data_IF_110924541355
#
_entry.id   IF_110924541355
#
_cell.length_a   1.000
_cell.length_b   1.000
_cell.length_c   1.000
_cell.angle_alpha   90.00
_cell.angle_beta   90.00
_cell.angle_gamma   90.00
#
_symmetry.space_group_name_H-M   'P 1'
#
loop_
_entity.id
_entity.type
_entity.pdbx_description
1 polymer ?
#
# COMPACT_ATOMS: atom_id res chain seq x y z
N UNK A 1 11.90 0.78 -13.67
CA UNK A 1 11.52 1.45 -13.70
C UNK A 1 12.19 2.44 -15.78
N UNK A 2 13.60 2.15 -15.85
CA UNK A 2 13.64 2.49 -17.24
C UNK A 2 13.21 1.95 -18.24
N UNK A 3 12.48 0.62 -18.02
CA UNK A 3 11.46 0.12 -19.37
C UNK A 3 10.67 0.55 -19.56
N UNK A 4 9.95 0.97 -18.43
CA UNK A 4 7.72 2.17 -18.61
C UNK A 4 8.48 3.74 -18.25
N UNK A 5 9.11 4.28 -18.03
CA UNK A 5 10.04 5.79 -18.57
C UNK A 5 10.40 5.77 -20.34
N UNK A 6 10.67 4.72 -21.03
CA UNK A 6 11.17 4.83 -22.43
C UNK A 6 9.98 4.08 -22.88
N UNK A 7 8.61 3.76 -22.47
CA UNK A 7 7.69 3.56 -23.37
C UNK A 7 6.65 4.99 -23.72
N UNK A 8 7.11 5.17 -25.16
CA UNK A 8 6.36 6.25 -25.53
C UNK A 8 4.76 6.30 -25.13
N UNK A 9 3.81 5.09 -25.01
CA UNK A 9 2.33 5.22 -24.62
C UNK A 9 1.99 6.09 -23.19
N UNK A 10 3.36 6.08 -22.24
CA UNK A 10 3.14 6.31 -20.99
C UNK A 10 4.07 7.74 -20.47
N UNK A 11 2.79 8.83 -20.05
CA UNK A 11 3.16 9.99 -19.62
C UNK A 11 3.45 10.11 -18.36
N UNK A 12 4.45 10.27 -17.41
CA UNK A 12 4.87 10.72 -16.37
C UNK A 12 4.81 12.04 -16.06
N UNK A 13 3.46 12.51 -15.03
CA UNK A 13 3.35 14.07 -14.62
C UNK A 13 3.93 13.56 -12.82
N UNK A 14 4.99 14.45 -12.59
CA UNK A 14 5.18 14.51 -11.03
C UNK A 14 4.59 15.57 -10.69
N UNK A 15 3.94 15.50 -9.97
CA UNK A 15 2.30 15.93 -9.01
C UNK A 15 1.99 15.71 -8.24
N UNK A 16 1.13 16.95 -7.41
CA UNK A 16 0.54 16.20 -6.46
C UNK A 16 -1.01 16.75 -7.30
N UNK A 17 -2.43 15.09 -7.25
CA UNK A 17 -3.64 15.49 -7.32
C UNK A 17 -4.09 16.41 -6.23
N UNK A 18 -4.64 17.59 -7.14
CA UNK A 18 -5.93 18.57 -5.97
C UNK A 18 -6.62 18.19 -6.16
N UNK A 19 -7.47 18.16 -7.62
CA UNK A 19 -9.19 17.55 -7.48
C UNK A 19 -9.26 16.82 -8.59
N UNK A 20 -10.42 15.63 -8.82
CA UNK A 20 -11.10 14.90 -9.49
C UNK A 20 -12.44 14.96 -9.52
N UNK A 21 -12.86 15.75 -11.07
CA UNK A 21 -14.84 15.85 -11.11
C UNK A 21 -14.51 15.07 -12.53
N UNK A 22 -16.26 14.94 -12.31
CA UNK A 22 -16.62 14.64 -13.37
C UNK A 22 -17.50 16.09 -14.13
N UNK A 23 -17.44 15.72 -15.74
CA UNK A 23 -18.23 16.78 -16.78
C UNK A 23 -19.02 16.25 -16.74
N UNK A 24 -20.26 17.14 -16.24
CA UNK A 24 -21.84 16.66 -16.32
C UNK A 24 -22.19 16.66 -18.15
N UNK A 25 -21.54 17.31 -18.85
CA UNK A 25 -21.81 17.14 -19.86
C UNK A 25 -21.37 15.90 -20.95
N UNK A 26 -20.35 15.58 -20.89
CA UNK A 26 -19.52 14.39 -21.32
C UNK A 26 -18.97 12.97 -20.59
N UNK A 27 -19.08 13.05 -19.07
CA UNK A 27 -19.23 12.12 -18.27
C UNK A 27 -17.32 11.82 -18.23
N UNK A 28 -17.15 12.56 -18.82
CA UNK A 28 -14.67 12.77 -18.74
C UNK A 28 -14.88 12.79 -17.23
N UNK A 29 -13.33 12.48 -16.88
CA UNK A 29 -13.19 12.96 -15.59
C UNK A 29 -11.96 13.70 -15.87
N UNK A 30 -12.39 14.85 -15.23
CA UNK A 30 -11.23 16.64 -14.78
C UNK A 30 -10.28 15.87 -13.92
N UNK A 31 -8.93 16.14 -14.14
CA UNK A 31 -8.15 15.85 -13.09
C UNK A 31 -7.26 17.49 -12.89
N UNK A 32 -7.20 17.78 -11.62
CA UNK A 32 -6.62 19.17 -11.92
C UNK A 32 -5.41 18.55 -10.58
N UNK A 33 -4.07 19.18 -11.66
CA UNK A 33 -3.10 18.35 -10.73
C UNK A 33 -1.42 19.78 -10.45
N UNK A 34 -1.15 19.78 -9.72
CA UNK A 34 0.17 20.91 -9.71
C UNK A 34 1.43 19.82 -9.85
N UNK A 35 1.98 20.42 -11.64
CA UNK A 35 3.02 19.65 -12.16
C UNK A 35 4.36 20.27 -11.52
N UNK A 36 5.49 19.92 -10.86
CA UNK A 36 6.30 19.98 -10.27
C UNK A 36 7.32 21.05 -11.44
N UNK A 37 7.55 20.36 -12.43
CA UNK A 37 8.44 20.48 -13.25
C UNK A 37 7.95 21.83 -13.97
N UNK A 38 6.81 21.90 -14.09
CA UNK A 38 6.56 23.77 -14.58
C UNK A 38 6.50 24.67 -13.51
N UNK A 39 6.07 24.09 -12.02
CA UNK A 39 5.33 24.29 -11.35
C UNK A 39 3.42 25.22 -11.22
N UNK A 40 2.91 24.67 -12.22
CA UNK A 40 1.86 25.50 -12.40
C UNK A 40 0.62 24.50 -12.23
N UNK A 41 -0.65 24.46 -12.66
CA UNK A 41 -1.55 23.95 -12.34
C UNK A 41 -2.14 23.47 -13.65
N UNK A 42 -2.23 22.48 -13.90
CA UNK A 42 -2.45 21.68 -15.27
C UNK A 42 -4.12 20.99 -14.47
N UNK A 43 -4.59 21.43 -15.60
CA UNK A 43 -6.19 20.60 -15.72
C UNK A 43 -6.33 19.66 -17.17
N UNK A 44 -6.05 17.99 -17.14
CA UNK A 44 -6.33 17.09 -18.09
C UNK A 44 -7.33 17.02 -18.08
N UNK A 45 -8.29 16.61 -19.16
CA UNK A 45 -9.18 15.13 -19.23
C UNK A 45 -9.10 14.15 -19.97
N UNK A 46 -9.95 13.32 -18.69
CA UNK A 46 -9.77 11.75 -19.12
C UNK A 46 -10.73 11.13 -19.12
N UNK A 47 -10.88 9.59 -20.04
CA UNK A 47 -11.87 8.85 -20.40
C UNK A 47 -12.45 8.11 -19.02
N UNK A 48 -11.43 8.02 -18.41
CA UNK A 48 -10.71 7.09 -16.98
C UNK A 48 -9.96 7.77 -16.18
N UNK A 49 -10.22 7.17 -14.98
CA UNK A 49 -9.14 7.50 -13.64
C UNK A 49 -8.99 6.57 -12.94
N UNK A 50 -7.84 6.09 -12.72
CA UNK A 50 -7.88 5.02 -11.87
C UNK A 50 -7.05 5.10 -10.15
N UNK A 51 -7.36 5.38 -9.76
CA UNK A 51 -7.28 5.48 -8.17
C UNK A 51 -6.44 4.32 -7.51
N UNK A 52 -4.82 5.11 -7.75
CA UNK A 52 -3.84 3.58 -6.95
C UNK A 52 -4.19 3.94 -5.55
N UNK A 53 -5.36 2.94 -4.76
CA UNK A 53 -5.61 3.18 -3.40
C UNK A 53 -4.24 2.84 -2.83
N UNK A 54 -4.00 3.30 -1.75
CA UNK A 54 -3.02 2.12 -0.54
C UNK A 54 -3.37 1.25 0.12
N UNK A 55 -3.21 0.46 0.66
CA UNK A 55 -3.64 -0.92 1.94
C UNK A 55 -3.85 -0.02 2.87
N UNK A 56 -4.89 -0.63 3.90
CA UNK A 56 -5.34 -0.56 4.85
C UNK A 56 -5.58 -1.82 5.28
N UNK A 57 -5.43 -2.62 6.47
CA UNK A 57 -5.93 -3.44 7.31
C UNK A 57 -7.55 -3.72 7.58
N UNK A 58 -7.92 -4.82 7.84
CA UNK A 58 -9.19 -5.35 8.06
C UNK A 58 -9.53 -5.45 9.92
N UNK A 59 -7.81 -5.25 10.05
CA UNK A 59 -7.63 -5.19 11.94
C UNK A 59 -8.09 -4.04 12.11
N UNK A 60 -8.27 -2.73 11.57
CA UNK A 60 -8.48 -1.38 11.68
C UNK A 60 -10.01 -1.27 12.06
N UNK A 61 -10.64 -2.33 11.70
CA UNK A 61 -12.33 -1.94 11.66
C UNK A 61 -12.70 -3.02 12.72
N UNK A 62 -12.07 -4.64 12.85
CA UNK A 62 -12.37 -5.64 13.29
C UNK A 62 -11.26 -6.21 13.77
N UNK A 63 -11.11 -6.11 15.10
CA UNK A 63 -9.81 -6.81 15.97
C UNK A 63 -10.30 -8.53 15.80
N UNK A 64 -9.11 -9.63 15.85
CA UNK A 64 -9.01 -10.64 15.06
C UNK A 64 -8.86 -10.81 17.24
N UNK A 65 -9.46 -12.11 18.19
CA UNK A 65 -9.76 -12.93 19.21
C UNK A 65 -7.90 -13.37 19.46
N UNK A 66 -7.76 -13.80 20.99
CA UNK A 66 -6.81 -14.05 21.15
C UNK A 66 -5.67 -12.65 21.86
N UNK A 67 -5.91 -11.50 22.13
CA UNK A 67 -5.19 -10.72 22.91
C UNK A 67 -3.89 -9.81 21.86
N UNK A 68 -4.11 -9.85 20.35
CA UNK A 68 -3.14 -9.35 19.72
C UNK A 68 -3.06 -8.10 19.61
N UNK A 69 -1.59 -7.95 19.72
CA UNK A 69 -1.02 -6.71 19.79
C UNK A 69 -1.48 -5.70 18.47
N UNK A 70 -1.80 -4.20 17.73
CA UNK A 70 -2.01 -3.52 17.40
C UNK A 70 -1.17 -2.04 17.30
N UNK A 71 -1.05 -2.03 15.98
CA UNK A 71 -0.35 -0.42 15.88
C UNK A 71 -1.01 0.51 15.61
N UNK A 72 -0.90 1.65 15.74
CA UNK A 72 -1.56 2.70 16.12
C UNK A 72 -2.62 2.85 14.68
N UNK A 73 -2.07 2.91 13.58
CA UNK A 73 -2.45 2.02 12.10
C UNK A 73 -3.25 1.17 11.86
N UNK A 74 -3.40 0.37 12.77
CA UNK A 74 -4.49 -1.00 12.48
C UNK A 74 -4.01 -2.33 12.32
N UNK A 75 -2.35 -1.89 11.71
CA UNK A 75 -1.57 -3.44 11.43
C UNK A 75 -1.32 -4.64 12.75
N UNK A 76 -0.76 -5.45 12.69
CA UNK A 76 -0.64 -6.23 14.02
C UNK A 76 1.08 -5.94 14.43
N UNK A 77 1.32 -5.91 15.65
CA UNK A 77 2.59 -5.57 15.73
C UNK A 77 3.31 -6.73 15.45
N UNK A 78 4.73 -6.31 15.02
CA UNK A 78 5.46 -7.75 14.93
C UNK A 78 5.89 -8.69 16.27
N UNK A 79 6.39 -7.69 17.37
CA UNK A 79 6.38 -8.07 19.02
C UNK A 79 4.94 -8.88 19.25
N UNK A 80 4.31 -9.74 19.21
CA UNK A 80 3.32 -10.75 19.08
C UNK A 80 3.98 -11.49 20.38
N UNK A 81 2.91 -11.58 21.39
CA UNK A 81 3.19 -12.62 22.45
C UNK A 81 3.30 -14.17 22.35
N UNK A 82 4.09 -14.36 23.11
CA UNK A 82 5.14 -15.94 22.62
C UNK A 82 4.15 -16.66 22.31
N UNK A 83 5.20 -17.35 20.99
CA UNK A 83 4.36 -18.58 20.17
C UNK A 83 3.54 -17.82 19.01
N UNK A 84 3.12 -16.22 18.91
CA UNK A 84 2.13 -16.24 18.06
C UNK A 84 2.87 -15.55 17.36
N UNK A 85 2.73 -15.54 16.01
CA UNK A 85 3.59 -14.38 14.77
C UNK A 85 2.64 -14.04 13.82
N UNK A 86 2.91 -12.67 13.63
CA UNK A 86 2.40 -11.23 12.47
C UNK A 86 3.44 -12.08 11.15
N UNK A 87 2.91 -11.66 10.07
CA UNK A 87 3.58 -11.94 8.94
C UNK A 87 3.19 -10.92 7.38
N UNK A 88 3.80 -10.82 7.32
CA UNK A 88 3.19 -10.30 5.53
C UNK A 88 2.30 -9.06 5.50
N UNK A 89 1.62 -8.69 4.60
CA UNK A 89 0.73 -7.45 4.97
C UNK A 89 -0.34 -7.11 5.57
N UNK A 90 -0.32 -7.88 6.60
CA UNK A 90 -0.80 -8.06 8.37
C UNK A 90 -0.38 -7.15 8.80
N UNK A 91 1.63 -7.23 9.16
CA UNK A 91 2.06 -6.52 9.71
C UNK A 91 2.27 -4.52 9.60
N UNK A 92 2.18 -4.83 8.06
CA UNK A 92 2.56 -3.22 6.94
C UNK A 92 1.95 -3.79 5.39
N UNK A 93 2.08 -2.30 4.67
CA UNK A 93 1.90 -3.13 3.54
C UNK A 93 3.52 -3.62 2.65
N UNK A 94 3.11 -4.60 2.12
CA UNK A 94 4.17 -4.89 1.32
C UNK A 94 4.14 -5.69 0.00
N UNK A 95 4.85 -5.89 -1.01
CA UNK A 95 4.69 -6.90 -2.09
C UNK A 95 4.51 -7.89 -2.34
N UNK A 96 4.11 -8.58 -2.87
CA UNK A 96 4.05 -10.13 -3.10
C UNK A 96 5.53 -11.07 -2.20
N UNK A 97 6.65 -10.44 -2.98
CA UNK A 97 8.07 -11.51 -2.65
C UNK A 97 8.47 -11.05 -0.92
N UNK A 98 8.45 -9.68 -0.81
CA UNK A 98 8.73 -9.54 1.03
C UNK A 98 8.16 -9.56 1.74
N UNK A 99 6.55 -10.36 1.11
CA UNK A 99 5.22 -10.76 2.15
C UNK A 99 6.02 -12.26 2.04
N UNK A 100 6.42 -12.76 1.16
CA UNK A 100 6.88 -14.70 1.05
C UNK A 100 8.36 -14.91 2.09
N UNK A 101 8.99 -13.53 1.54
CA UNK A 101 10.28 -13.51 2.80
C UNK A 101 10.12 -13.51 4.18
N UNK A 102 9.07 -12.64 4.31
CA UNK A 102 9.23 -12.47 5.93
C UNK A 102 8.07 -13.45 6.53
N UNK A 103 7.58 -14.16 5.95
CA UNK A 103 6.45 -15.49 6.27
C UNK A 103 7.85 -16.40 6.37
N UNK A 104 8.72 -16.56 5.57
CA UNK A 104 9.72 -17.40 5.46
C UNK A 104 10.89 -17.29 6.94
N UNK A 105 10.93 -16.05 7.05
CA UNK A 105 11.69 -15.91 8.07
C UNK A 105 10.88 -16.45 9.66
N UNK A 106 9.78 -15.44 9.96
CA UNK A 106 9.27 -16.24 11.00
C UNK A 106 8.80 -17.28 11.04
N UNK A 107 8.71 -18.10 9.75
CA UNK A 107 9.03 -20.16 10.05
C UNK A 107 9.99 -20.40 10.97
N UNK A 108 10.81 -19.95 10.21
CA UNK A 108 12.47 -20.22 10.85
C UNK A 108 12.48 -19.78 12.03
N UNK A 109 12.00 -19.03 12.75
CA UNK A 109 12.34 -18.03 13.87
C UNK A 109 11.05 -19.18 14.92
N UNK A 110 10.00 -20.18 14.71
CA UNK A 110 9.00 -20.47 15.22
C UNK A 110 9.80 -21.80 15.22
N UNK A 111 10.23 -22.59 14.41
CA UNK A 111 11.00 -23.59 14.52
C UNK A 111 12.25 -23.33 15.74
N UNK A 112 13.00 -22.43 15.54
CA UNK A 112 13.86 -22.03 16.70
C UNK A 112 13.62 -22.19 17.72
N UNK A 113 12.29 -21.17 18.51
CA UNK A 113 11.48 -20.88 19.24
C UNK A 113 11.45 -22.55 19.86
N UNK A 114 10.33 -23.36 19.18
CA UNK A 114 10.30 -24.69 19.49
C UNK A 114 11.46 -25.76 19.87
N UNK A 115 12.47 -25.62 19.07
CA UNK A 115 13.56 -26.48 18.98
C UNK A 115 14.38 -25.90 20.73
N UNK A 116 14.82 -25.16 20.86
CA UNK A 116 15.89 -24.02 21.58
C UNK A 116 15.18 -23.76 23.09
N UNK A 117 14.31 -24.48 22.99
CA UNK A 117 13.60 -24.60 24.76
C UNK A 117 14.54 -23.30 25.81
N UNK A 118 13.94 -22.18 25.76
CA UNK A 118 13.83 -20.96 26.72
C UNK A 118 12.13 -20.34 26.13
#
# INVERSE_FOLDING_TARGET
>A
MQRVQEDENITFIKGKVAKVEEDPETGDVLVTAEEVASGRKITERFDMVVLAAGMEPTTRMVKLPGGLQYETNGFLRIDQQDGIYAVGVATRPLDVNSSVQDATSKAIKCIQTLVGGK
#
